data_IF_113907119070
#
_entry.id   IF_113907119070
#
_cell.length_a   1.000
_cell.length_b   1.000
_cell.length_c   1.000
_cell.angle_alpha   90.00
_cell.angle_beta   90.00
_cell.angle_gamma   90.00
#
_symmetry.space_group_name_H-M   'P 1'
#
loop_
_entity.id
_entity.type
_entity.pdbx_description
1 polymer ?
#
# COMPACT_ATOMS: atom_id res chain seq x y z
N UNK A 1 1.58 -24.48 22.23
CA UNK A 1 1.23 -23.02 23.13
C UNK A 1 2.62 -22.13 23.13
N UNK A 2 3.36 -22.40 21.92
CA UNK A 2 4.32 -21.18 21.99
C UNK A 2 3.98 -20.09 21.36
N UNK A 3 2.56 -20.47 20.06
CA UNK A 3 2.34 -19.67 18.77
C UNK A 3 1.35 -18.80 19.52
N UNK A 4 1.01 -18.47 20.95
CA UNK A 4 -0.02 -17.31 21.20
C UNK A 4 0.71 -16.09 22.43
N UNK A 5 1.87 -16.73 21.99
CA UNK A 5 2.90 -15.54 23.39
C UNK A 5 3.48 -14.62 21.81
N UNK A 6 3.86 -15.27 20.60
CA UNK A 6 4.66 -14.31 19.53
C UNK A 6 3.41 -13.11 19.35
N UNK A 7 1.96 -13.81 18.80
CA UNK A 7 0.80 -12.85 18.88
C UNK A 7 0.92 -11.47 19.72
N UNK A 8 0.91 -11.52 20.48
CA UNK A 8 1.15 -10.11 21.06
C UNK A 8 2.52 -8.91 21.22
N UNK A 9 3.04 -9.57 20.69
CA UNK A 9 4.57 -9.13 20.24
C UNK A 9 4.18 -8.36 18.84
N UNK A 10 3.54 -8.92 18.25
CA UNK A 10 3.55 -8.50 16.38
C UNK A 10 2.82 -7.51 16.57
N UNK A 11 2.15 -6.96 17.78
CA UNK A 11 0.35 -5.93 17.57
C UNK A 11 1.16 -4.34 17.02
N UNK A 12 1.55 -4.15 15.84
CA UNK A 12 2.18 -2.79 16.07
C UNK A 12 1.17 -1.61 16.48
N UNK A 13 0.17 -1.95 17.17
CA UNK A 13 -0.35 -1.25 18.06
C UNK A 13 0.33 -0.46 19.03
N UNK A 14 0.94 -1.40 20.01
CA UNK A 14 1.72 -1.28 21.07
C UNK A 14 2.96 -0.49 21.13
N UNK A 15 3.47 -0.91 20.01
CA UNK A 15 4.89 -0.50 19.54
C UNK A 15 4.61 1.10 19.21
N UNK A 16 3.67 1.71 18.45
CA UNK A 16 3.06 3.29 18.61
C UNK A 16 3.03 3.54 19.14
N UNK A 17 2.39 3.32 20.60
CA UNK A 17 1.81 3.79 21.88
C UNK A 17 3.23 4.46 22.59
N UNK A 18 4.44 2.93 22.80
CA UNK A 18 5.46 3.77 23.61
C UNK A 18 6.30 4.31 23.19
N UNK A 19 6.45 4.82 21.57
CA UNK A 19 7.44 5.61 21.22
C UNK A 19 6.90 6.94 20.66
N UNK A 20 5.39 7.19 21.00
CA UNK A 20 5.32 8.77 21.27
C UNK A 20 4.38 9.32 22.43
N UNK A 21 5.61 8.52 23.32
CA UNK A 21 5.48 9.46 24.93
C UNK A 21 6.87 10.45 25.24
N UNK A 22 7.89 10.32 23.98
CA UNK A 22 9.07 10.78 24.18
C UNK A 22 9.36 11.79 23.55
N UNK A 23 8.58 12.32 22.71
CA UNK A 23 8.88 13.28 21.42
C UNK A 23 7.76 13.95 21.81
N UNK A 24 7.56 15.29 21.97
CA UNK A 24 6.10 16.09 21.64
C UNK A 24 5.83 16.72 20.61
N UNK A 25 4.57 16.64 20.90
CA UNK A 25 3.37 16.68 19.40
C UNK A 25 4.33 17.14 18.20
N UNK A 26 4.32 16.54 17.20
CA UNK A 26 4.14 17.21 15.87
C UNK A 26 3.18 16.12 15.03
N UNK A 27 1.84 16.69 15.05
CA UNK A 27 0.77 15.61 14.46
C UNK A 27 1.28 15.46 12.80
N UNK A 28 1.89 14.49 12.78
CA UNK A 28 1.33 13.91 11.36
C UNK A 28 1.00 12.41 11.31
N UNK A 29 -0.21 12.20 11.49
CA UNK A 29 -0.87 11.21 11.79
C UNK A 29 -0.43 10.39 10.03
N UNK A 30 0.27 9.35 10.27
CA UNK A 30 0.25 8.96 8.54
C UNK A 30 -0.96 8.42 8.24
N UNK A 31 -2.09 9.10 7.93
CA UNK A 31 -3.34 9.35 7.16
C UNK A 31 -2.32 8.24 5.90
N UNK A 32 -3.00 6.94 6.49
CA UNK A 32 -3.63 6.58 5.14
C UNK A 32 -4.76 6.98 4.37
N UNK A 33 -3.78 8.08 4.07
CA UNK A 33 -4.79 9.08 2.47
C UNK A 33 -4.53 7.69 1.49
N UNK A 34 -5.79 7.38 1.60
CA UNK A 34 -6.75 6.78 0.57
C UNK A 34 -7.24 7.83 -0.15
N UNK A 35 -6.09 8.86 -0.10
CA UNK A 35 -6.67 9.36 -1.17
C UNK A 35 -6.64 8.65 -2.52
N UNK A 36 -7.63 9.32 -3.18
CA UNK A 36 -8.57 8.63 -4.26
C UNK A 36 -8.03 8.37 -5.00
N UNK A 37 -7.12 7.15 -5.30
CA UNK A 37 -6.30 6.59 -5.78
C UNK A 37 -6.64 6.47 -7.12
N UNK A 38 -6.50 6.38 -8.52
CA UNK A 38 -7.02 6.27 -9.35
C UNK A 38 -6.39 5.33 -9.96
N UNK A 39 -6.82 3.95 -10.66
CA UNK A 39 -6.12 3.06 -11.34
C UNK A 39 -4.95 3.86 -12.71
N UNK A 40 -5.47 5.01 -13.35
CA UNK A 40 -4.90 5.81 -14.11
C UNK A 40 -3.64 6.17 -13.08
N UNK A 41 -3.55 6.38 -11.78
CA UNK A 41 -2.44 6.87 -11.49
C UNK A 41 -0.95 5.95 -10.77
N UNK A 42 -1.42 4.35 -12.13
CA UNK A 42 -0.78 3.57 -11.66
C UNK A 42 0.64 3.43 -13.57
N UNK A 43 1.63 2.77 -13.23
CA UNK A 43 2.25 2.45 -14.31
C UNK A 43 2.45 0.80 -14.47
N UNK A 44 2.46 0.05 -15.62
CA UNK A 44 2.85 -1.09 -15.24
C UNK A 44 3.71 -1.08 -16.56
N UNK A 45 4.54 -2.28 -16.93
CA UNK A 45 5.27 -2.74 -17.62
C UNK A 45 5.06 -3.28 -18.53
N UNK A 46 5.69 -3.29 -19.72
CA UNK A 46 5.13 -3.93 -21.33
C UNK A 46 6.13 -5.39 -21.40
N UNK A 47 5.41 -6.07 -22.06
CA UNK A 47 6.78 -7.58 -22.19
C UNK A 47 8.08 -7.11 -22.51
N UNK A 48 8.77 -5.56 -22.82
CA UNK A 48 9.77 -5.30 -23.73
C UNK A 48 10.01 -4.71 -22.28
N UNK A 49 9.84 -4.73 -21.15
CA UNK A 49 10.34 -4.10 -19.74
C UNK A 49 10.05 -2.71 -19.74
N UNK A 50 9.56 -2.22 -20.43
CA UNK A 50 9.33 -0.64 -20.69
C UNK A 50 7.89 -0.23 -20.26
N UNK A 51 8.45 0.71 -19.10
CA UNK A 51 7.48 1.59 -18.32
C UNK A 51 6.20 2.11 -18.86
N UNK A 52 5.14 1.66 -18.91
CA UNK A 52 3.36 2.38 -19.23
C UNK A 52 2.68 3.12 -18.44
N UNK A 53 2.53 4.42 -18.56
CA UNK A 53 1.90 4.70 -17.38
C UNK A 53 0.06 4.07 -17.94
N UNK A 54 -0.89 3.92 -16.97
CA UNK A 54 -2.32 3.94 -17.27
C UNK A 54 -3.01 5.23 -17.71
N UNK A 55 -2.67 6.15 -17.04
CA UNK A 55 -3.21 7.52 -17.17
C UNK A 55 -3.26 7.87 -18.96
N UNK A 56 -2.33 7.28 -19.67
CA UNK A 56 -2.77 7.00 -21.62
C UNK A 56 -4.06 6.80 -21.89
N UNK A 57 -4.47 5.94 -21.31
CA UNK A 57 -5.49 4.90 -21.65
C UNK A 57 -7.18 5.60 -21.13
N UNK A 58 -6.59 6.73 -20.50
CA UNK A 58 -7.99 7.66 -19.68
C UNK A 58 -8.75 7.82 -21.09
N UNK A 59 -10.50 8.11 -20.70
CA UNK A 59 -11.46 7.63 -21.37
C UNK A 59 -11.62 6.84 -22.43
N UNK A 60 -11.33 5.33 -22.10
CA UNK A 60 -11.61 4.40 -22.84
C UNK A 60 -11.84 3.25 -21.69
N UNK A 61 -12.21 2.34 -22.34
CA UNK A 61 -12.36 1.57 -21.13
C UNK A 61 -11.41 0.54 -20.93
N UNK A 62 -11.29 -0.08 -20.07
CA UNK A 62 -9.83 -1.03 -19.25
C UNK A 62 -10.64 -2.39 -18.77
N UNK A 63 -9.93 -3.61 -19.69
CA UNK A 63 -10.19 -4.69 -18.88
C UNK A 63 -8.66 -5.21 -18.33
N UNK A 64 -8.62 -5.42 -17.02
CA UNK A 64 -7.02 -5.73 -16.66
C UNK A 64 -7.45 -7.34 -16.39
N UNK A 65 -6.91 -8.30 -17.19
CA UNK A 65 -6.74 -9.89 -16.91
C UNK A 65 -5.45 -9.95 -16.00
N UNK A 66 -5.75 -10.89 -14.93
CA UNK A 66 -4.42 -11.81 -14.18
C UNK A 66 -4.74 -12.79 -15.03
N UNK A 67 -3.55 -13.30 -16.02
CA UNK A 67 -3.40 -14.58 -16.55
C UNK A 67 -1.96 -15.20 -15.66
N UNK A 68 -2.56 -16.15 -15.23
CA UNK A 68 -1.89 -17.01 -14.39
C UNK A 68 -1.27 -18.43 -15.10
N UNK A 69 0.07 -18.56 -15.83
CA UNK A 69 0.10 -20.04 -16.68
C UNK A 69 0.42 -20.91 -15.69
N UNK A 70 0.01 -22.03 -15.87
CA UNK A 70 0.48 -23.20 -15.13
C UNK A 70 2.21 -23.67 -15.13
#
# INVERSE_FOLDING_TARGET
QATCQVQLLQNPAVLGHFLHRLIGDVGIDCQTSMANKSVYDFSTETLDGQPVPLSNYRGKVLLIVNVATF
#
